data_IF_237968146775
#
_entry.id   IF_237968146775
#
_cell.length_a   1.000
_cell.length_b   1.000
_cell.length_c   1.000
_cell.angle_alpha   90.00
_cell.angle_beta   90.00
_cell.angle_gamma   90.00
#
_symmetry.space_group_name_H-M   'P 1'
#
loop_
_entity.id
_entity.type
_entity.pdbx_description
1 polymer ?
#
# COMPACT_ATOMS: atom_id res chain seq x y z
N UNK A 1 9.09 -11.30 -8.17
CA UNK A 1 10.01 -10.28 -8.44
C UNK A 1 9.52 -9.05 -9.59
N UNK A 2 8.86 -8.04 -9.42
CA UNK A 2 8.43 -7.21 -10.61
C UNK A 2 9.53 -6.24 -11.02
N UNK A 3 9.84 -6.35 -12.45
CA UNK A 3 10.27 -4.81 -13.13
C UNK A 3 9.95 -4.31 -13.42
N UNK A 4 9.72 -2.78 -13.32
CA UNK A 4 9.47 -1.71 -14.15
C UNK A 4 10.59 -0.95 -14.76
N UNK A 5 10.22 -0.74 -16.20
CA UNK A 5 11.11 0.25 -17.12
C UNK A 5 10.49 1.30 -17.61
N UNK A 6 10.78 2.39 -17.03
CA UNK A 6 10.22 3.68 -17.64
C UNK A 6 11.40 4.05 -18.71
N UNK A 7 11.34 5.01 -19.57
CA UNK A 7 12.41 5.51 -20.09
C UNK A 7 13.73 6.11 -19.16
N UNK A 8 14.64 5.20 -19.06
CA UNK A 8 16.35 5.48 -18.62
C UNK A 8 15.90 5.34 -17.52
N UNK A 9 14.99 4.19 -17.03
CA UNK A 9 15.20 3.70 -15.39
C UNK A 9 14.69 2.44 -15.18
N UNK A 10 15.85 1.73 -14.21
CA UNK A 10 15.11 0.30 -14.15
C UNK A 10 14.54 0.08 -13.06
N UNK A 11 13.17 0.22 -12.68
CA UNK A 11 12.58 -0.48 -10.82
C UNK A 11 12.70 -1.45 -10.98
N UNK A 12 13.54 -2.25 -9.95
CA UNK A 12 13.13 -3.58 -9.27
C UNK A 12 12.29 -3.13 -8.31
N UNK A 13 11.00 -3.64 -8.00
CA UNK A 13 9.90 -3.90 -7.38
C UNK A 13 10.46 -5.18 -6.60
N UNK A 14 10.93 -5.48 -5.71
CA UNK A 14 11.12 -6.91 -4.57
C UNK A 14 9.67 -6.61 -3.83
N UNK A 15 8.79 -8.20 -4.65
CA UNK A 15 7.69 -8.74 -4.33
C UNK A 15 7.68 -9.37 -3.22
N UNK A 16 7.48 -8.73 -1.96
CA UNK A 16 7.78 -8.53 -0.91
C UNK A 16 5.90 -8.27 -1.05
N UNK A 17 5.00 -9.51 -1.30
CA UNK A 17 3.67 -9.11 -0.94
C UNK A 17 3.21 -9.47 0.14
N UNK A 18 3.75 -10.12 1.05
CA UNK A 18 2.95 -10.10 2.66
C UNK A 18 2.95 -8.94 3.21
N UNK A 19 4.68 -8.22 2.57
CA UNK A 19 4.91 -6.71 3.21
C UNK A 19 3.65 -5.85 2.75
N UNK A 20 3.44 -6.06 1.73
CA UNK A 20 2.42 -4.91 0.55
C UNK A 20 1.49 -5.61 1.21
N UNK A 21 0.45 -6.58 1.23
CA UNK A 21 -0.73 -6.88 1.75
C UNK A 21 -0.72 -6.46 3.46
N UNK A 22 0.23 -6.75 3.92
CA UNK A 22 0.16 -5.91 5.53
C UNK A 22 0.33 -4.39 5.48
N UNK A 23 0.97 -3.42 4.84
CA UNK A 23 0.89 -2.29 4.31
C UNK A 23 -1.10 -1.79 3.89
N UNK A 24 -1.41 -2.53 2.87
CA UNK A 24 -2.56 -2.55 2.15
C UNK A 24 -3.44 -2.54 3.12
N UNK A 25 -4.14 -3.71 4.18
CA UNK A 25 -4.47 -4.04 5.28
C UNK A 25 -4.73 -2.82 6.32
N UNK A 26 -3.54 -2.04 6.57
CA UNK A 26 -2.94 -1.77 7.64
C UNK A 26 -3.78 0.06 6.88
N UNK A 27 -3.75 0.25 5.89
CA UNK A 27 -3.99 1.76 5.38
C UNK A 27 -6.08 1.25 5.01
N UNK A 28 -6.54 0.44 4.49
CA UNK A 28 -7.88 0.05 4.99
C UNK A 28 -8.33 0.30 6.42
N UNK A 29 -7.57 -0.23 7.10
CA UNK A 29 -8.30 0.01 8.78
C UNK A 29 -8.18 1.04 9.41
N UNK A 30 -6.68 1.96 8.32
CA UNK A 30 -6.60 3.29 9.07
C UNK A 30 -8.04 4.14 8.27
N UNK A 31 -8.00 3.70 7.08
CA UNK A 31 -9.30 4.57 6.41
C UNK A 31 -10.39 4.47 7.17
N UNK A 32 -11.10 3.62 7.30
CA UNK A 32 -11.84 2.99 8.16
C UNK A 32 -12.28 3.75 9.98
N UNK A 33 -11.47 3.64 10.59
CA UNK A 33 -10.82 4.31 11.88
C UNK A 33 -11.21 5.80 11.52
N UNK A 34 -10.64 6.16 10.92
CA UNK A 34 -10.86 7.74 10.20
C UNK A 34 -12.60 7.80 9.82
N UNK A 35 -13.44 6.93 8.67
CA UNK A 35 -14.47 7.22 8.70
C UNK A 35 -15.39 7.13 10.24
N UNK A 36 -14.98 6.31 11.04
CA UNK A 36 -15.57 5.95 12.07
C UNK A 36 -15.12 7.08 13.17
N UNK A 37 -14.25 8.02 13.16
CA UNK A 37 -14.07 8.92 13.84
C UNK A 37 -14.61 10.48 13.43
N UNK A 38 -14.95 9.87 12.12
CA UNK A 38 -15.56 11.34 11.52
C UNK A 38 -17.13 11.35 11.96
N UNK A 39 -17.66 10.23 11.61
CA UNK A 39 -19.04 9.86 12.24
C UNK A 39 -19.23 10.18 13.68
N UNK A 40 -18.19 9.92 14.68
CA UNK A 40 -18.48 10.08 16.17
C UNK A 40 -17.76 11.82 16.57
N UNK A 41 -17.69 12.74 15.54
CA UNK A 41 -17.91 14.22 15.50
C UNK A 41 -19.66 14.89 15.23
#
# INVERSE_FOLDING_TARGET
>A
MTVKITEGCIVLMADNNEVQELREQLYQARQVMKGIQDALV
#
